data_IF_875391575760
#
_entry.id   IF_875391575760
#
_cell.length_a   1.000
_cell.length_b   1.000
_cell.length_c   1.000
_cell.angle_alpha   90.00
_cell.angle_beta   90.00
_cell.angle_gamma   90.00
#
_symmetry.space_group_name_H-M   'P 1'
#
loop_
_entity.id
_entity.type
_entity.pdbx_description
1 polymer ?
#
# COMPACT_ATOMS: atom_id res chain seq x y z
N UNK A 1 8.92 9.90 -15.76
CA UNK A 1 7.83 9.77 -17.08
C UNK A 1 6.73 10.94 -16.45
N UNK A 2 6.84 11.51 -17.78
CA UNK A 2 5.40 12.31 -17.26
C UNK A 2 4.40 11.89 -17.77
N UNK A 3 3.44 11.64 -16.93
CA UNK A 3 1.65 11.56 -17.54
C UNK A 3 1.54 12.29 -19.05
N UNK A 4 1.34 11.61 -20.20
CA UNK A 4 0.99 12.79 -20.97
C UNK A 4 0.43 13.66 -20.75
N UNK A 5 0.54 14.82 -21.02
CA UNK A 5 -0.53 16.00 -20.40
C UNK A 5 -1.69 16.25 -21.68
N UNK A 6 -1.36 15.45 -22.86
CA UNK A 6 -2.40 15.66 -23.49
C UNK A 6 -3.37 14.40 -23.18
N UNK A 7 -3.68 13.65 -22.31
CA UNK A 7 -4.47 13.36 -22.20
C UNK A 7 -5.44 14.04 -21.18
N UNK A 8 -6.70 14.29 -22.10
CA UNK A 8 -7.86 14.80 -21.65
C UNK A 8 -8.57 14.78 -20.18
N UNK A 9 -8.00 13.69 -19.65
CA UNK A 9 -8.38 12.94 -18.05
C UNK A 9 -7.72 13.66 -17.18
N UNK A 10 -6.67 13.63 -17.61
CA UNK A 10 -5.35 14.79 -16.74
C UNK A 10 -5.59 15.90 -16.72
N UNK A 11 -6.11 16.63 -17.73
CA UNK A 11 -6.41 18.02 -17.48
C UNK A 11 -7.75 18.65 -16.82
N UNK A 12 -8.50 17.21 -17.37
CA UNK A 12 -10.12 17.14 -16.41
C UNK A 12 -9.85 17.12 -14.72
N UNK A 13 -9.06 16.51 -14.27
CA UNK A 13 -8.37 16.49 -12.35
C UNK A 13 -7.57 17.29 -12.32
N UNK A 14 -6.70 17.93 -13.26
CA UNK A 14 -6.10 19.48 -12.88
C UNK A 14 -7.29 20.19 -12.20
N UNK A 15 -8.11 20.05 -13.22
CA UNK A 15 -9.23 21.39 -13.07
C UNK A 15 -10.12 20.88 -11.68
N UNK A 16 -10.15 19.58 -11.62
CA UNK A 16 -11.22 19.43 -10.46
C UNK A 16 -10.21 19.49 -9.06
N UNK A 17 -8.80 19.30 -9.13
CA UNK A 17 -8.10 19.72 -8.13
C UNK A 17 -8.18 21.23 -7.64
N UNK A 18 -7.60 22.31 -9.20
CA UNK A 18 -7.77 23.30 -8.42
C UNK A 18 -9.06 23.79 -8.17
N UNK A 19 -10.43 23.11 -8.42
CA UNK A 19 -11.26 23.99 -7.58
C UNK A 19 -11.49 23.51 -6.20
N UNK A 20 -11.57 22.23 -6.05
CA UNK A 20 -10.92 21.64 -4.56
C UNK A 20 -10.10 22.40 -4.10
N UNK A 21 -8.91 23.02 -4.05
CA UNK A 21 -7.88 23.82 -3.75
C UNK A 21 -8.36 25.41 -3.85
N UNK A 22 -9.01 25.80 -4.56
CA UNK A 22 -9.65 26.86 -4.28
C UNK A 22 -10.30 26.68 -2.84
N UNK A 23 -11.40 25.73 -2.97
CA UNK A 23 -12.73 25.56 -2.04
C UNK A 23 -11.75 25.26 -0.86
N UNK A 24 -11.10 24.90 -0.46
CA UNK A 24 -10.49 24.44 0.44
C UNK A 24 -9.67 25.61 1.10
N UNK A 25 -8.87 26.56 0.16
CA UNK A 25 -8.13 27.48 0.59
C UNK A 25 -8.97 28.84 0.80
N UNK A 26 -10.04 28.71 0.06
CA UNK A 26 -11.51 29.67 0.87
C UNK A 26 -12.01 29.68 2.15
N UNK A 27 -12.13 28.20 2.58
CA UNK A 27 -12.92 27.38 4.14
C UNK A 27 -11.55 28.21 4.98
N UNK A 28 -10.42 27.80 4.82
CA UNK A 28 -9.09 28.23 5.49
C UNK A 28 -8.67 29.70 5.74
N UNK A 29 -9.24 30.38 4.46
CA UNK A 29 -9.34 31.95 4.93
C UNK A 29 -10.33 32.46 5.69
N UNK A 30 -12.19 31.95 5.60
CA UNK A 30 -12.92 32.51 6.39
C UNK A 30 -12.91 31.72 7.74
N UNK A 31 -12.18 30.27 7.84
CA UNK A 31 -12.00 30.15 9.32
C UNK A 31 -10.77 30.88 10.15
N UNK A 32 -9.82 30.90 9.23
CA UNK A 32 -8.47 32.07 10.00
C UNK A 32 -9.35 33.47 10.39
N UNK A 33 -9.96 34.24 9.04
CA UNK A 33 -10.71 35.17 9.46
C UNK A 33 -11.77 35.14 10.56
N UNK A 34 -12.65 34.34 11.27
CA UNK A 34 -13.25 34.00 11.99
C UNK A 34 -12.75 33.47 13.04
N UNK A 35 -12.07 32.70 13.55
CA UNK A 35 -10.80 32.83 14.45
C UNK A 35 -10.08 33.94 14.86
N UNK A 36 -9.21 34.49 14.27
CA UNK A 36 -8.75 36.05 14.89
C UNK A 36 -10.06 37.03 15.13
N UNK A 37 -11.55 37.06 14.45
CA UNK A 37 -12.38 37.90 15.45
C UNK A 37 -12.82 37.33 16.68
N UNK A 38 -12.68 36.31 16.66
CA UNK A 38 -13.32 35.20 18.10
C UNK A 38 -11.84 35.85 18.98
N UNK A 39 -10.73 35.17 18.70
CA UNK A 39 -9.57 35.57 19.74
C UNK A 39 -9.98 37.25 20.05
N UNK A 40 -10.24 37.96 19.04
CA UNK A 40 -10.27 39.55 19.59
C UNK A 40 -11.46 39.83 20.56
N UNK A 41 -12.51 39.10 20.03
CA UNK A 41 -13.81 39.22 21.20
C UNK A 41 -13.22 38.76 22.43
N UNK A 42 -12.69 37.16 22.50
CA UNK A 42 -12.10 36.52 23.88
C UNK A 42 -11.28 37.45 24.38
N UNK A 43 -10.26 38.54 24.17
CA UNK A 43 -9.14 38.84 24.35
C UNK A 43 -10.43 40.42 24.84
N UNK A 44 -10.91 40.90 23.98
CA UNK A 44 -12.09 42.18 24.90
C UNK A 44 -12.80 42.12 25.91
N UNK A 45 -13.69 40.71 25.96
CA UNK A 45 -13.90 40.05 26.92
C UNK A 45 -13.27 39.90 27.93
N UNK A 46 -12.19 39.72 28.06
CA UNK A 46 -10.93 38.71 29.22
C UNK A 46 -10.82 40.25 29.51
N UNK A 47 -10.53 41.60 28.94
CA UNK A 47 -10.04 42.83 29.55
C UNK A 47 -11.21 43.58 30.06
N UNK A 48 -12.53 43.20 30.03
CA UNK A 48 -13.99 44.30 29.86
C UNK A 48 -13.95 43.53 31.71
N UNK A 49 -14.25 42.13 31.50
CA UNK A 49 -14.91 41.41 32.91
C UNK A 49 -13.53 40.12 33.69
N UNK A 50 -12.70 40.27 33.19
CA UNK A 50 -11.31 39.71 34.37
C UNK A 50 -11.15 40.33 35.64
N UNK A 51 -12.17 39.78 36.28
CA UNK A 51 -12.58 40.58 37.25
C UNK A 51 -13.79 40.42 38.28
N UNK A 52 -14.85 40.31 37.34
CA UNK A 52 -16.17 40.15 37.83
C UNK A 52 -16.65 38.60 38.00
N UNK A 53 -17.90 38.53 38.75
CA UNK A 53 -18.52 37.32 39.14
C UNK A 53 -18.91 36.54 37.85
N UNK A 54 -18.95 37.85 36.58
CA UNK A 54 -19.57 36.87 34.94
C UNK A 54 -18.93 36.30 34.44
N UNK A 55 -17.58 35.62 34.87
CA UNK A 55 -16.84 34.47 34.15
C UNK A 55 -17.58 33.67 33.53
N UNK A 56 -18.64 33.07 33.20
CA UNK A 56 -18.95 32.46 32.56
C UNK A 56 -18.90 32.66 30.91
N UNK A 57 -19.31 34.20 30.13
CA UNK A 57 -19.26 34.27 29.59
C UNK A 57 -18.03 33.59 28.18
N UNK A 58 -16.72 34.47 29.44
CA UNK A 58 -15.40 33.51 28.66
C UNK A 58 -15.37 32.16 28.31
N UNK A 59 -15.83 31.44 29.07
CA UNK A 59 -15.86 30.07 28.99
C UNK A 59 -17.24 30.09 27.89
N UNK A 60 -18.13 30.27 27.85
CA UNK A 60 -18.62 29.94 26.49
C UNK A 60 -18.26 30.54 24.70
N UNK A 61 -17.18 31.66 24.80
CA UNK A 61 -16.60 32.28 24.37
C UNK A 61 -15.67 30.99 23.65
N UNK A 62 -14.90 30.50 24.35
CA UNK A 62 -13.97 29.52 24.60
C UNK A 62 -14.65 28.15 24.02
N UNK A 63 -15.77 28.14 24.10
CA UNK A 63 -16.34 26.60 23.76
C UNK A 63 -16.73 26.65 22.67
N UNK A 64 -17.48 28.20 21.79
CA UNK A 64 -17.82 28.11 20.43
C UNK A 64 -16.70 28.19 19.29
N UNK A 65 -15.40 29.06 19.94
CA UNK A 65 -14.15 28.79 19.49
C UNK A 65 -13.78 27.12 19.10
N UNK A 66 -13.56 26.47 19.85
CA UNK A 66 -13.40 25.33 19.97
C UNK A 66 -14.48 24.18 19.10
N UNK A 67 -15.51 24.44 19.81
CA UNK A 67 -16.51 23.96 18.29
C UNK A 67 -16.46 24.25 17.12
N UNK A 68 -16.17 25.27 16.88
CA UNK A 68 -15.91 25.68 15.43
C UNK A 68 -14.47 25.52 14.85
N UNK A 69 -13.30 25.06 15.49
CA UNK A 69 -12.19 24.68 15.14
C UNK A 69 -12.57 23.18 14.84
N UNK A 70 -13.18 22.36 15.68
CA UNK A 70 -13.42 20.87 14.93
C UNK A 70 -14.38 21.07 14.33
N UNK A 71 -15.35 21.50 14.19
CA UNK A 71 -15.92 21.52 12.73
C UNK A 71 -15.32 21.63 11.44
N UNK A 72 -14.41 22.90 11.49
CA UNK A 72 -13.63 23.47 10.70
C UNK A 72 -12.52 21.81 9.86
N UNK A 73 -12.05 21.31 10.94
CA UNK A 73 -11.12 20.15 11.01
C UNK A 73 -11.88 18.49 10.29
N UNK A 74 -13.35 18.35 10.74
CA UNK A 74 -14.29 17.42 9.99
C UNK A 74 -14.34 17.77 8.95
N UNK A 75 -15.00 19.02 8.54
CA UNK A 75 -15.36 19.44 7.00
C UNK A 75 -13.93 19.40 5.97
N UNK A 76 -12.65 19.71 6.61
CA UNK A 76 -11.51 19.82 6.16
C UNK A 76 -11.30 18.00 5.50
N UNK A 77 -11.60 17.14 6.40
CA UNK A 77 -11.23 15.98 6.84
C UNK A 77 -12.21 15.06 5.41
N UNK A 78 -13.69 15.26 5.95
CA UNK A 78 -14.72 14.58 4.29
C UNK A 78 -14.33 15.42 3.06
N UNK A 79 -14.06 16.56 2.86
CA UNK A 79 -13.74 16.93 1.76
C UNK A 79 -12.31 16.51 1.01
N UNK A 80 -11.37 16.38 1.76
CA UNK A 80 -10.19 15.90 1.35
C UNK A 80 -10.15 14.55 0.86
N UNK A 81 -10.95 13.48 1.89
CA UNK A 81 -10.97 12.64 1.77
C UNK A 81 -12.01 12.11 -0.02
N UNK A 82 -13.41 12.87 0.01
CA UNK A 82 -13.72 12.96 -1.11
C UNK A 82 -13.30 13.07 -2.30
N UNK A 83 -12.56 14.05 -2.50
CA UNK A 83 -11.32 14.47 -3.75
C UNK A 83 -10.14 13.69 -4.15
N UNK A 84 -9.76 12.38 -2.86
CA UNK A 84 -8.61 11.28 -2.64
C UNK A 84 -9.46 10.25 -3.43
N UNK A 85 -10.19 9.80 -2.93
CA UNK A 85 -11.17 8.90 -3.23
C UNK A 85 -11.67 9.24 -5.07
N UNK A 86 -12.16 10.24 -5.54
CA UNK A 86 -12.54 10.57 -6.74
C UNK A 86 -11.15 10.27 -7.69
N UNK A 87 -9.98 10.72 -7.15
CA UNK A 87 -8.91 11.03 -7.83
C UNK A 87 -8.01 9.43 -7.98
N UNK A 88 -8.32 8.70 -6.79
CA UNK A 88 -7.73 7.34 -7.14
C UNK A 88 -8.46 6.71 -7.82
N UNK A 89 -10.07 6.66 -8.20
CA UNK A 89 -10.95 6.09 -8.98
C UNK A 89 -10.92 6.34 -10.39
N UNK A 90 -9.95 7.66 -10.82
CA UNK A 90 -9.76 8.18 -12.32
C UNK A 90 -8.53 7.86 -12.59
N UNK A 91 -7.80 8.01 -11.53
CA UNK A 91 -6.39 8.01 -12.13
C UNK A 91 -5.66 6.69 -12.21
N UNK A 92 -6.17 5.74 -10.84
CA UNK A 92 -5.54 4.31 -10.80
C UNK A 92 -5.99 3.52 -12.17
N UNK A 93 -6.77 2.95 -13.04
CA UNK A 93 -7.19 2.80 -14.12
C UNK A 93 -6.53 3.32 -15.41
N UNK A 94 -6.27 4.39 -15.25
CA UNK A 94 -4.78 5.26 -16.35
C UNK A 94 -3.89 4.70 -16.01
N UNK A 95 -3.42 4.64 -15.28
CA UNK A 95 -2.03 4.15 -15.04
C UNK A 95 -1.86 2.63 -14.89
N UNK A 96 -2.47 1.78 -14.99
CA UNK A 96 -2.96 0.73 -14.50
C UNK A 96 -2.84 0.25 -16.55
N UNK A 97 -3.72 1.02 -17.32
CA UNK A 97 -4.05 0.55 -18.68
C UNK A 97 -2.39 1.13 -19.56
N UNK A 98 -2.25 1.80 -18.86
CA UNK A 98 -0.65 2.43 -19.61
C UNK A 98 0.55 1.65 -19.17
N UNK A 99 0.08 1.00 -18.37
CA UNK A 99 1.58 -0.62 -17.78
C UNK A 99 1.55 -1.61 -18.13
N UNK A 100 0.06 -1.87 -18.20
CA UNK A 100 -0.85 -3.01 -18.18
C UNK A 100 -2.04 -2.73 -19.78
N UNK A 101 -1.97 -2.61 -20.43
CA UNK A 101 -2.83 -2.29 -22.03
C UNK A 101 -3.92 -3.69 -21.40
N UNK A 102 -4.91 -3.22 -21.69
CA UNK A 102 -6.26 -4.35 -21.57
C UNK A 102 -6.53 -4.82 -20.34
N UNK A 103 -5.77 -4.19 -19.24
CA UNK A 103 -6.33 -4.71 -17.84
C UNK A 103 -7.80 -4.42 -17.23
N UNK A 104 -8.23 -4.74 -16.66
CA UNK A 104 -9.90 -4.86 -16.26
C UNK A 104 -9.73 -4.13 -14.67
N UNK A 105 -10.14 -3.90 -14.46
CA UNK A 105 -10.08 -3.06 -12.92
C UNK A 105 -11.74 -3.05 -12.91
N UNK A 106 -11.39 -3.50 -10.95
CA UNK A 106 -13.01 -3.87 -10.54
C UNK A 106 -12.71 -3.29 -9.07
N UNK A 107 -13.11 -1.74 -8.99
CA UNK A 107 -12.85 -0.95 -7.43
C UNK A 107 -13.08 -1.55 -6.30
N UNK A 108 -14.26 -2.31 -6.14
CA UNK A 108 -14.39 -3.31 -4.93
C UNK A 108 -14.31 -4.55 -5.20
N UNK A 109 -13.47 -5.11 -6.12
CA UNK A 109 -13.07 -6.34 -5.97
C UNK A 109 -11.74 -6.73 -5.30
N UNK A 110 -11.79 -8.09 -4.73
CA UNK A 110 -10.62 -9.16 -4.64
C UNK A 110 -10.14 -9.88 -4.76
N UNK A 111 -9.42 -10.27 -4.41
CA UNK A 111 -8.41 -11.39 -4.51
C UNK A 111 -9.47 -12.45 -3.63
N UNK A 112 -9.81 -14.27 -3.94
CA UNK A 112 -10.02 -15.06 -2.72
C UNK A 112 -8.67 -15.08 -1.74
N UNK A 113 -9.55 -15.10 -0.41
CA UNK A 113 -8.53 -15.86 0.54
C UNK A 113 -7.73 -16.43 0.48
N UNK A 114 -7.71 -17.62 -0.32
CA UNK A 114 -7.27 -19.16 -0.95
C UNK A 114 -6.15 -18.55 -1.40
N UNK A 115 -6.01 -17.61 -2.24
CA UNK A 115 -4.54 -16.90 -2.99
C UNK A 115 -3.52 -16.78 -1.80
N UNK A 116 -4.07 -16.37 -0.43
CA UNK A 116 -2.81 -15.97 0.53
C UNK A 116 -2.02 -17.54 0.92
N UNK A 117 -3.11 -18.32 1.18
CA UNK A 117 -2.52 -19.55 1.82
C UNK A 117 -2.03 -20.43 0.32
N UNK A 118 -2.43 -20.42 -0.70
CA UNK A 118 -1.50 -21.02 -1.95
C UNK A 118 -0.46 -20.35 -1.78
N UNK A 119 -0.43 -18.87 -1.79
CA UNK A 119 1.00 -18.18 -2.06
C UNK A 119 1.42 -18.28 -0.50
N UNK A 120 1.76 -18.99 0.64
CA UNK A 120 2.00 -19.34 1.58
C UNK A 120 2.36 -17.88 2.70
N UNK A 121 1.61 -17.19 2.43
CA UNK A 121 1.80 -15.54 2.59
C UNK A 121 1.93 -15.50 4.11
N UNK A 122 0.70 -16.20 4.47
CA UNK A 122 0.25 -16.60 6.02
C UNK A 122 0.42 -18.03 6.50
N UNK A 123 0.43 -17.74 7.55
CA UNK A 123 1.06 -19.81 7.84
C UNK A 123 -0.31 -20.69 7.63
N UNK A 124 -0.35 -21.78 7.88
CA UNK A 124 -1.67 -23.03 7.43
C UNK A 124 -2.24 -22.56 8.60
N UNK A 125 -1.65 -22.54 9.56
CA UNK A 125 -2.20 -22.57 10.93
C UNK A 125 -3.32 -21.45 11.64
N UNK A 126 -3.15 -20.39 10.71
CA UNK A 126 -3.49 -19.08 10.55
C UNK A 126 -5.16 -19.06 10.76
N UNK A 127 -5.75 -18.81 11.60
CA UNK A 127 -7.43 -18.35 11.14
C UNK A 127 -7.41 -16.70 10.69
N UNK A 128 -7.79 -17.03 9.80
CA UNK A 128 -8.06 -15.81 8.74
C UNK A 128 -9.61 -15.25 9.29
N UNK A 129 -9.68 -15.01 10.07
CA UNK A 129 -11.10 -13.69 11.15
C UNK A 129 -12.01 -12.97 10.50
N UNK A 130 -10.49 -12.01 9.55
CA UNK A 130 -11.03 -10.86 8.52
C UNK A 130 -10.52 -10.99 7.45
N UNK A 131 -11.09 -10.64 6.43
CA UNK A 131 -10.31 -10.33 4.96
C UNK A 131 -11.13 -9.09 4.33
N UNK A 132 -10.40 -8.60 4.10
CA UNK A 132 -11.02 -7.24 3.12
C UNK A 132 -9.86 -6.99 2.37
N UNK A 133 -10.50 -6.37 1.24
CA UNK A 133 -9.13 -5.76 0.65
C UNK A 133 -10.03 -4.66 -0.73
N UNK A 134 -9.41 -4.57 -1.85
CA UNK A 134 -9.53 -3.92 -2.64
C UNK A 134 -8.83 -3.58 -4.11
N UNK A 135 -9.31 -2.84 -4.93
CA UNK A 135 -8.91 -2.65 -6.45
C UNK A 135 -8.51 -3.86 -7.04
N UNK A 136 -9.00 -4.90 -7.53
CA UNK A 136 -8.98 -5.90 -8.13
C UNK A 136 -8.13 -5.66 -9.95
N UNK A 137 -7.37 -6.28 -10.01
CA UNK A 137 -6.77 -6.08 -11.14
C UNK A 137 -6.98 -7.19 -12.19
N UNK A 138 -7.59 -7.47 -13.25
CA UNK A 138 -7.52 -8.87 -14.10
C UNK A 138 -7.28 -8.83 -15.53
N UNK A 139 -6.29 -9.49 -16.17
CA UNK A 139 -6.27 -9.45 -17.47
C UNK A 139 -4.81 -10.31 -18.04
N UNK A 140 -4.42 -10.22 -19.26
CA UNK A 140 -3.17 -11.11 -19.25
C UNK A 140 -1.82 -10.20 -19.65
N UNK A 141 -0.72 -10.79 -19.40
CA UNK A 141 0.25 -9.90 -19.22
C UNK A 141 1.19 -11.24 -19.40
N UNK A 142 2.52 -10.60 -20.29
CA UNK A 142 3.68 -11.69 -21.10
C UNK A 142 2.69 -13.01 -21.19
N UNK A 143 1.99 -13.26 -21.41
CA UNK A 143 1.09 -14.39 -21.97
C UNK A 143 0.74 -15.12 -20.87
N UNK A 144 0.44 -14.91 -19.65
CA UNK A 144 0.16 -15.07 -18.77
C UNK A 144 -1.41 -14.32 -18.32
N UNK A 145 -2.29 -14.99 -18.12
CA UNK A 145 -3.59 -14.90 -16.93
C UNK A 145 -3.04 -14.19 -15.58
N UNK A 146 -2.98 -12.73 -15.31
CA UNK A 146 -2.54 -12.16 -14.48
C UNK A 146 -4.04 -11.84 -12.92
N UNK A 147 -3.94 -11.38 -11.83
CA UNK A 147 -4.69 -10.75 -11.51
C UNK A 147 -3.87 -10.23 -10.21
N UNK A 148 -4.39 -9.40 -9.22
CA UNK A 148 -3.74 -8.61 -8.49
C UNK A 148 -4.78 -7.69 -7.77
N UNK A 149 -4.60 -7.47 -6.43
CA UNK A 149 -5.33 -6.75 -5.58
C UNK A 149 -4.50 -6.26 -3.97
N UNK A 150 -5.10 -5.37 -3.37
CA UNK A 150 -4.30 -4.88 -2.45
C UNK A 150 -5.14 -5.95 -1.35
N UNK A 151 -4.52 -6.30 -0.39
CA UNK A 151 -5.53 -7.38 0.98
C UNK A 151 -5.03 -7.37 1.95
N UNK A 152 -5.80 -7.35 2.81
CA UNK A 152 -5.89 -7.33 4.20
C UNK A 152 -6.43 -8.25 4.94
N UNK A 153 -6.04 -9.16 5.88
CA UNK A 153 -5.90 -10.40 6.80
C UNK A 153 -5.78 -9.88 7.62
N UNK A 154 -6.79 -10.21 8.98
CA UNK A 154 -6.34 -10.18 9.93
C UNK A 154 -6.69 -11.36 11.26
N UNK A 155 -5.87 -12.01 12.04
CA UNK A 155 -6.27 -13.09 12.84
C UNK A 155 -6.86 -12.58 14.37
N UNK A 156 -7.81 -13.40 14.83
CA UNK A 156 -8.24 -13.20 16.46
C UNK A 156 -7.40 -13.54 17.56
N UNK A 157 -6.69 -12.68 17.92
CA UNK A 157 -5.84 -13.06 19.18
C UNK A 157 -6.70 -12.70 20.77
N UNK A 158 -5.98 -13.76 21.18
CA UNK A 158 -6.30 -13.27 22.55
C UNK A 158 -5.28 -13.02 23.77
N UNK A 159 -5.12 -11.73 24.59
CA UNK A 159 -3.61 -11.82 25.48
C UNK A 159 -4.82 -11.22 27.14
N UNK A 160 -4.19 -12.39 27.84
CA UNK A 160 -4.06 -12.43 29.22
C UNK A 160 -3.01 -11.14 29.99
N UNK A 161 -3.75 -10.18 30.60
CA UNK A 161 -2.96 -9.26 31.40
C UNK A 161 -3.15 -9.04 32.99
N UNK A 162 -2.87 -9.36 34.05
CA UNK A 162 -3.51 -8.59 34.80
C UNK A 162 -4.38 -9.58 35.23
N UNK A 163 -4.63 -10.90 35.04
CA UNK A 163 -6.07 -11.46 35.37
C UNK A 163 -7.10 -10.82 34.18
N UNK A 164 -7.27 -10.02 33.56
CA UNK A 164 -7.85 -9.80 32.64
C UNK A 164 -8.09 -10.20 31.15
N UNK A 165 -8.57 -10.78 30.24
CA UNK A 165 -8.52 -11.51 29.24
C UNK A 165 -9.10 -10.24 28.26
N UNK A 166 -7.87 -9.40 26.90
CA UNK A 166 -8.58 -9.19 25.76
C UNK A 166 -7.83 -9.43 24.52
N UNK A 167 -9.69 -9.74 23.80
CA UNK A 167 -9.40 -9.97 22.19
C UNK A 167 -9.21 -8.95 20.79
N UNK A 168 -8.39 -9.16 20.64
CA UNK A 168 -8.13 -8.00 19.53
C UNK A 168 -7.37 -8.93 18.01
N UNK A 169 -8.09 -8.44 16.86
CA UNK A 169 -7.61 -8.67 15.70
C UNK A 169 -5.84 -8.31 15.14
N UNK A 170 -5.51 -9.39 15.41
CA UNK A 170 -3.79 -8.55 14.84
C UNK A 170 -3.54 -9.12 12.96
N UNK A 171 -3.30 -7.89 12.74
CA UNK A 171 -3.27 -8.06 11.33
C UNK A 171 -1.85 -8.92 10.67
N UNK A 172 -1.79 -9.93 10.29
CA UNK A 172 -1.30 -11.54 9.77
C UNK A 172 -0.45 -10.95 7.98
N UNK A 173 -1.39 -10.23 7.65
CA UNK A 173 -0.98 -9.94 6.07
C UNK A 173 -1.80 -8.13 5.48
N UNK A 174 -1.17 -7.54 5.49
CA UNK A 174 -1.64 -5.87 5.07
C UNK A 174 -0.45 -5.68 3.52
N UNK A 175 -0.88 -5.93 2.22
CA UNK A 175 -0.22 -5.59 1.01
C UNK A 175 -1.17 -5.64 -0.54
N UNK A 176 -0.21 -5.13 -1.21
CA UNK A 176 -0.67 -5.82 -2.27
C UNK A 176 -0.37 -7.02 -3.24
N UNK A 177 -1.10 -7.97 -3.36
CA UNK A 177 -0.68 -9.40 -3.99
C UNK A 177 -1.24 -9.80 -5.66
N UNK A 178 -0.42 -10.00 -6.52
CA UNK A 178 -0.57 -10.58 -7.74
C UNK A 178 0.15 -12.20 -7.51
N UNK A 179 -1.21 -13.00 -8.70
CA UNK A 179 -1.19 -14.06 -8.58
C UNK A 179 -1.08 -14.41 -10.12
N UNK A 180 -0.23 -15.20 -11.40
CA UNK A 180 -0.23 -15.16 -12.41
C UNK A 180 -0.42 -16.90 -12.64
N UNK A 181 -0.91 -17.42 -13.47
CA UNK A 181 -1.11 -18.60 -14.13
C UNK A 181 0.42 -18.67 -14.64
N UNK A 182 0.79 -19.99 -13.95
CA UNK A 182 2.17 -20.33 -14.67
C UNK A 182 2.39 -21.85 -14.25
N UNK A 183 2.71 -22.32 -15.21
CA UNK A 183 3.04 -24.04 -15.21
C UNK A 183 4.63 -24.45 -15.14
N UNK A 184 4.60 -25.35 -14.67
CA UNK A 184 6.00 -25.65 -15.35
C UNK A 184 7.61 -25.72 -14.25
N UNK A 185 7.13 -25.40 -12.94
CA UNK A 185 8.11 -25.11 -11.60
C UNK A 185 7.86 -26.43 -11.08
N UNK A 186 9.04 -27.18 -10.98
CA UNK A 186 9.33 -28.37 -10.33
C UNK A 186 8.85 -28.75 -8.51
N UNK A 187 8.61 -27.48 -8.03
CA UNK A 187 7.96 -27.77 -6.56
C UNK A 187 7.85 -26.05 -6.21
N UNK A 188 8.01 -25.46 -4.77
CA UNK A 188 7.72 -24.42 -3.95
C UNK A 188 9.31 -23.45 -4.15
N UNK A 189 8.91 -23.17 -3.97
CA UNK A 189 10.33 -21.66 -3.85
C UNK A 189 9.82 -20.32 -4.16
N UNK A 190 10.08 -19.58 -2.80
CA UNK A 190 9.90 -18.69 -2.25
C UNK A 190 11.75 -17.75 -2.42
N UNK A 191 11.19 -16.49 -2.55
CA UNK A 191 12.70 -15.67 -3.07
C UNK A 191 11.92 -14.26 -1.77
N UNK A 192 12.35 -13.91 -0.97
CA UNK A 192 11.64 -12.76 -0.11
C UNK A 192 13.05 -11.67 0.50
N UNK A 193 12.85 -10.36 0.22
CA UNK A 193 13.75 -9.20 1.02
C UNK A 193 13.73 -9.80 2.35
N UNK A 194 15.29 -9.95 2.87
CA UNK A 194 15.43 -9.87 4.00
C UNK A 194 15.95 -8.07 5.00
N UNK A 195 14.47 -7.92 5.68
CA UNK A 195 14.05 -6.38 6.00
C UNK A 195 14.69 -6.77 7.64
N UNK A 196 15.88 -6.26 7.87
CA UNK A 196 16.80 -6.07 9.53
C UNK A 196 15.38 -5.60 10.19
N UNK A 197 14.83 -4.65 9.93
CA UNK A 197 13.77 -4.15 11.16
C UNK A 197 12.70 -4.26 11.55
N UNK A 198 12.48 -5.04 11.08
CA UNK A 198 10.92 -5.97 10.98
C UNK A 198 10.77 -7.47 11.43
N UNK A 199 10.99 -8.31 12.81
CA UNK A 199 11.09 -8.94 12.90
C UNK A 199 10.20 -10.51 12.04
N UNK A 200 10.93 -11.65 11.38
CA UNK A 200 10.26 -12.52 10.71
C UNK A 200 9.67 -13.31 11.73
N UNK A 201 8.63 -13.40 11.89
CA UNK A 201 7.75 -14.25 12.99
C UNK A 201 6.27 -14.67 11.56
N UNK A 202 7.20 -15.23 10.59
CA UNK A 202 6.36 -15.70 9.60
C UNK A 202 6.46 -17.55 9.93
N UNK A 203 5.77 -17.80 10.38
CA UNK A 203 5.95 -19.37 11.51
C UNK A 203 5.41 -20.11 10.26
N UNK A 204 6.53 -20.48 9.66
CA UNK A 204 6.39 -21.87 8.19
C UNK A 204 6.09 -23.09 8.88
N UNK A 205 4.65 -23.86 8.09
CA UNK A 205 4.72 -25.20 8.26
C UNK A 205 5.77 -26.49 8.50
N UNK A 206 5.61 -26.89 9.90
CA UNK A 206 6.33 -27.45 10.44
C UNK A 206 7.43 -28.29 9.36
N UNK A 207 6.78 -28.84 7.91
CA UNK A 207 7.54 -29.33 7.53
C UNK A 207 8.68 -28.72 6.51
N UNK A 208 8.75 -27.43 6.60
CA UNK A 208 9.40 -26.60 6.10
C UNK A 208 10.51 -26.15 6.81
N UNK A 209 10.27 -25.75 8.28
CA UNK A 209 11.50 -25.77 9.44
C UNK A 209 12.42 -27.17 9.48
N UNK A 210 12.22 -27.91 8.78
CA UNK A 210 13.94 -28.98 8.09
C UNK A 210 14.45 -28.10 7.45
N UNK A 211 13.94 -27.32 6.49
CA UNK A 211 15.21 -26.37 5.47
C UNK A 211 15.78 -25.00 6.07
N UNK A 212 15.45 -24.75 6.97
CA UNK A 212 16.20 -23.92 7.50
C UNK A 212 17.37 -23.52 7.22
N UNK A 213 18.28 -24.46 6.77
CA UNK A 213 18.97 -24.33 6.68
C UNK A 213 19.34 -23.45 5.73
N UNK A 214 20.21 -22.14 6.36
CA UNK A 214 20.36 -20.63 5.14
C UNK A 214 21.37 -21.14 4.60
N UNK A 215 21.47 -21.21 3.41
CA UNK A 215 22.65 -20.92 2.20
C UNK A 215 22.26 -19.82 1.90
N UNK A 216 23.54 -18.85 2.33
CA UNK A 216 23.75 -17.08 1.45
C UNK A 216 23.65 -17.69 0.37
N UNK A 217 23.09 -17.03 -0.52
CA UNK A 217 22.72 -17.17 -1.92
C UNK A 217 24.30 -16.31 -2.41
N UNK A 218 25.64 -16.61 -2.43
CA UNK A 218 26.77 -15.91 -3.53
C UNK A 218 26.55 -15.67 -4.49
N UNK A 219 25.79 -14.81 -5.26
CA UNK A 219 25.90 -14.53 -6.89
C UNK A 219 27.25 -14.31 -7.21
N UNK A 220 27.71 -14.59 -8.58
CA UNK A 220 28.73 -13.99 -9.19
C UNK A 220 27.60 -12.86 -9.70
N UNK A 221 27.72 -11.68 -9.01
CA UNK A 221 26.96 -10.32 -9.54
C UNK A 221 28.12 -9.52 -9.70
N UNK A 222 27.76 -8.29 -10.15
CA UNK A 222 28.62 -7.16 -10.17
C UNK A 222 28.65 -6.36 -8.38
N UNK A 223 27.77 -7.02 -8.04
CA UNK A 223 27.62 -6.35 -6.41
C UNK A 223 27.75 -7.11 -5.33
N UNK A 224 28.63 -7.79 -4.87
CA UNK A 224 28.78 -8.32 -4.11
C UNK A 224 27.59 -8.39 -2.49
N UNK A 225 27.04 -7.24 -2.35
CA UNK A 225 25.87 -7.41 -1.58
C UNK A 225 24.50 -7.70 -1.59
N UNK A 226 24.31 -7.28 -3.38
CA UNK A 226 23.01 -7.89 -3.64
C UNK A 226 22.15 -8.85 -2.87
N UNK A 227 23.09 -10.15 -3.40
CA UNK A 227 21.91 -11.52 -2.64
C UNK A 227 22.07 -11.51 -1.29
N UNK A 228 22.64 -10.44 -0.52
CA UNK A 228 22.68 -10.62 0.88
C UNK A 228 21.56 -10.56 1.64
N UNK A 229 20.90 -9.11 0.65
CA UNK A 229 19.64 -8.77 0.98
C UNK A 229 18.34 -9.64 0.63
N UNK A 230 18.06 -10.62 0.07
CA UNK A 230 17.45 -11.39 0.19
C UNK A 230 17.47 -13.07 0.46
N UNK A 231 16.76 -13.77 0.96
CA UNK A 231 16.45 -15.52 1.57
C UNK A 231 15.78 -16.01 0.05
N UNK A 232 16.31 -16.84 -0.20
CA UNK A 232 15.48 -17.84 -0.75
C UNK A 232 15.56 -19.38 0.06
N UNK A 233 14.09 -19.73 -0.14
CA UNK A 233 13.47 -20.98 0.63
C UNK A 233 12.70 -21.87 -0.77
N UNK A 234 12.70 -23.21 -0.33
CA UNK A 234 11.98 -24.21 -1.29
C UNK A 234 12.43 -25.48 -1.24
N UNK A 235 11.71 -26.54 -1.78
CA UNK A 235 11.70 -27.81 -2.15
C UNK A 235 12.88 -28.12 -2.72
N UNK A 236 12.61 -27.69 -3.87
CA UNK A 236 13.43 -27.52 -5.37
C UNK A 236 14.79 -26.86 -5.59
N UNK A 237 15.78 -27.02 -4.69
CA UNK A 237 17.29 -25.60 -4.52
C UNK A 237 17.88 -25.05 -5.70
N UNK A 238 18.03 -26.22 -6.98
CA UNK A 238 18.39 -25.92 -8.05
C UNK A 238 17.27 -25.14 -9.16
N UNK A 239 16.36 -25.78 -9.02
CA UNK A 239 15.20 -24.57 -9.60
C UNK A 239 14.94 -23.79 -9.13
N UNK A 240 14.87 -23.57 -7.96
CA UNK A 240 14.67 -21.98 -6.90
C UNK A 240 15.60 -21.14 -7.32
N UNK A 241 17.30 -21.67 -7.09
CA UNK A 241 18.69 -20.61 -7.82
C UNK A 241 18.68 -20.72 -9.63
N UNK A 242 18.15 -21.16 -10.24
CA UNK A 242 18.09 -20.83 -11.50
C UNK A 242 17.00 -19.38 -11.90
N UNK A 243 15.98 -19.13 -11.10
CA UNK A 243 15.14 -18.30 -10.73
C UNK A 243 16.13 -16.89 -10.80
N UNK A 244 17.26 -17.03 -9.59
CA UNK A 244 17.62 -16.10 -9.11
C UNK A 244 18.32 -14.98 -9.97
N UNK A 245 18.35 -14.47 -10.42
CA UNK A 245 19.20 -13.79 -11.73
C UNK A 245 19.43 -12.03 -11.54
N UNK A 246 20.59 -11.67 -11.82
CA UNK A 246 20.91 -10.41 -11.00
C UNK A 246 19.57 -9.13 -11.58
N UNK A 247 19.17 -9.12 -12.62
CA UNK A 247 17.95 -8.53 -13.04
C UNK A 247 16.75 -8.71 -12.41
N UNK A 248 16.70 -9.42 -11.76
CA UNK A 248 15.60 -9.96 -11.18
C UNK A 248 16.06 -9.63 -10.01
N UNK A 249 16.77 -9.86 -8.56
CA UNK A 249 17.34 -8.93 -7.60
C UNK A 249 17.05 -7.39 -7.43
N UNK A 250 17.88 -7.39 -9.22
CA UNK A 250 17.76 -5.49 -9.05
C UNK A 250 16.41 -4.85 -9.59
N UNK A 251 15.64 -5.79 -10.31
CA UNK A 251 14.02 -5.51 -10.28
C UNK A 251 13.29 -5.40 -8.80
N UNK A 252 13.85 -6.25 -7.98
CA UNK A 252 13.07 -6.78 -6.57
C UNK A 252 13.36 -5.17 -5.90
N UNK A 253 14.98 -5.08 -5.86
CA UNK A 253 15.09 -3.82 -5.12
C UNK A 253 14.68 -2.91 -5.37
N UNK A 254 14.71 -2.35 -7.05
CA UNK A 254 13.73 -1.14 -7.32
C UNK A 254 12.12 -1.33 -6.72
N UNK A 255 11.95 -2.57 -6.64
CA UNK A 255 9.88 -2.48 -6.12
C UNK A 255 10.41 -2.25 -4.58
N UNK A 256 11.26 -2.77 -3.97
CA UNK A 256 11.46 -2.39 -2.88
C UNK A 256 11.58 -0.75 -2.18
N UNK A 257 12.34 0.01 -3.26
CA UNK A 257 12.78 0.97 -3.26
C UNK A 257 11.76 2.12 -3.55
N UNK A 258 10.63 1.56 -4.50
CA UNK A 258 9.45 2.46 -5.49
C UNK A 258 8.53 2.28 -4.08
N UNK A 259 8.88 1.94 -2.82
CA UNK A 259 7.06 1.86 -2.51
C UNK A 259 7.83 1.81 -0.56
N UNK A 260 7.06 1.53 0.37
CA UNK A 260 7.16 1.04 1.61
C UNK A 260 7.15 -0.89 1.65
N UNK A 261 6.81 -1.56 0.93
CA UNK A 261 6.10 -2.85 0.75
C UNK A 261 7.94 -3.54 0.42
N UNK A 262 7.47 -4.77 1.44
CA UNK A 262 8.69 -5.81 1.21
C UNK A 262 8.30 -6.82 0.16
N UNK A 263 9.03 -7.23 -0.91
CA UNK A 263 8.16 -7.78 -1.76
C UNK A 263 9.00 -9.22 -1.80
N UNK A 264 8.25 -10.12 -1.80
CA UNK A 264 7.95 -11.57 -1.66
C UNK A 264 7.75 -12.53 -2.59
N UNK A 265 8.54 -13.09 -3.75
CA UNK A 265 8.16 -14.01 -4.83
C UNK A 265 7.91 -15.07 -4.57
N UNK A 266 6.46 -16.13 -4.75
CA UNK A 266 6.60 -17.89 -4.40
C UNK A 266 6.01 -17.95 -5.64
N UNK A 267 6.95 -18.95 -6.28
CA UNK A 267 6.85 -19.99 -7.81
C UNK A 267 6.29 -21.15 -6.63
N UNK A 268 5.34 -21.73 -7.51
CA UNK A 268 4.31 -23.48 -7.33
C UNK A 268 4.32 -23.95 -8.63
N UNK A 269 4.31 -24.84 -8.52
CA UNK A 269 4.13 -25.85 -9.90
C UNK A 269 2.97 -25.25 -11.00
N UNK A 270 1.71 -24.17 -10.44
CA UNK A 270 1.07 -24.05 -11.06
C UNK A 270 0.66 -22.01 -11.20
N UNK A 271 1.19 -21.71 -9.98
CA UNK A 271 1.31 -20.24 -9.90
C UNK A 271 2.34 -19.47 -9.76
N UNK A 272 2.75 -18.52 -9.94
CA UNK A 272 3.63 -17.14 -9.83
C UNK A 272 2.70 -15.74 -8.62
N UNK A 273 3.41 -15.89 -7.55
CA UNK A 273 2.73 -14.91 -6.42
C UNK A 273 3.87 -14.05 -6.65
N UNK A 274 3.42 -13.05 -6.44
CA UNK A 274 3.86 -11.70 -5.66
C UNK A 274 3.30 -10.58 -4.67
N UNK A 275 4.16 -10.82 -3.67
CA UNK A 275 3.42 -9.38 -3.03
C UNK A 275 4.14 -8.59 -2.07
N UNK A 276 3.64 -7.25 -2.26
CA UNK A 276 4.25 -6.47 -1.17
C UNK A 276 3.20 -6.00 0.11
N UNK A 277 4.01 -6.41 0.79
CA UNK A 277 3.77 -6.37 2.36
C UNK A 277 3.50 -4.91 2.83
N UNK A 278 2.79 -4.57 3.14
CA UNK A 278 3.18 -3.04 3.97
C UNK A 278 2.94 -1.90 2.57
N UNK A 279 2.33 -2.50 1.39
CA UNK A 279 2.11 -1.55 0.30
C UNK A 279 0.48 -1.43 0.02
N UNK A 280 -0.11 -0.26 -0.47
CA UNK A 280 -1.42 -0.03 -0.56
C UNK A 280 -1.49 0.30 -1.99
N UNK A 281 -2.67 0.33 -3.34
CA UNK A 281 -3.22 1.26 -4.05
C UNK A 281 -3.43 2.84 -3.44
N UNK A 282 -3.46 3.19 -2.22
CA UNK A 282 -4.05 4.49 -1.97
C UNK A 282 -3.16 5.47 -2.57
N UNK A 283 -4.04 6.24 -3.08
CA UNK A 283 -3.22 7.34 -4.10
C UNK A 283 -3.89 8.56 -2.63
N UNK A 284 -3.06 8.60 -2.23
CA UNK A 284 -3.41 9.95 -1.24
C UNK A 284 -2.33 11.23 -2.06
N UNK A 285 -3.10 11.71 -3.49
CA UNK A 285 -2.79 12.92 -3.96
C UNK A 285 -3.20 14.16 -2.82
N UNK A 286 -1.53 14.81 -3.07
CA UNK A 286 -1.65 16.63 -2.38
C UNK A 286 -3.11 16.88 -2.90
N UNK A 287 -3.74 17.59 -2.45
CA UNK A 287 -4.67 18.44 -3.72
C UNK A 287 -3.98 19.93 -3.87
N UNK A 288 -2.57 20.51 -3.17
CA UNK A 288 -2.13 21.24 -2.96
C UNK A 288 -0.99 21.71 -4.26
N UNK A 289 -0.73 20.35 -4.96
CA UNK A 289 0.24 20.17 -5.95
C UNK A 289 -0.12 19.57 -7.05
N UNK A 290 0.32 20.22 -8.45
CA UNK A 290 -0.21 19.68 -9.90
C UNK A 290 0.01 18.85 -9.98
N UNK A 291 -0.93 17.59 -10.60
CA UNK A 291 -1.34 16.35 -10.44
C UNK A 291 0.51 15.53 -11.15
N UNK A 292 0.76 16.32 -12.22
CA UNK A 292 2.14 15.75 -12.60
C UNK A 292 3.40 15.52 -12.25
N UNK A 293 2.93 17.02 -11.21
CA UNK A 293 4.40 17.25 -9.40
C UNK A 293 4.19 15.91 -8.74
N UNK A 294 3.74 15.28 -8.59
CA UNK A 294 2.83 14.43 -7.55
C UNK A 294 3.56 13.25 -7.68
N UNK A 295 4.55 13.16 -6.68
CA UNK A 295 5.12 11.92 -6.72
C UNK A 295 4.74 11.23 -6.50
N UNK A 296 3.38 10.49 -5.63
CA UNK A 296 2.79 9.78 -5.40
C UNK A 296 2.26 8.98 -6.76
N UNK A 297 1.54 9.98 -7.80
CA UNK A 297 1.38 9.28 -9.65
C UNK A 297 2.59 8.45 -9.74
N UNK A 298 3.93 9.25 -10.04
CA UNK A 298 4.90 8.66 -10.55
C UNK A 298 5.82 7.52 -9.56
N UNK A 299 5.47 7.43 -8.47
CA UNK A 299 5.26 6.05 -7.59
C UNK A 299 4.80 5.13 -7.50
N UNK A 300 3.72 5.07 -7.77
CA UNK A 300 2.39 3.99 -7.92
C UNK A 300 2.62 3.77 -9.75
N UNK A 301 3.22 4.31 -10.20
CA UNK A 301 3.18 4.10 -11.78
C UNK A 301 4.93 3.16 -12.12
N UNK A 302 6.20 3.85 -11.14
CA UNK A 302 7.12 2.81 -10.86
C UNK A 302 6.96 1.35 -10.36
N UNK A 303 5.98 1.69 -8.95
CA UNK A 303 5.92 0.32 -8.55
C UNK A 303 4.78 -0.95 -9.60
N UNK A 304 3.80 -0.54 -10.12
CA UNK A 304 3.72 -1.26 -11.23
C UNK A 304 3.72 -1.70 -12.22
N UNK A 305 5.33 -0.99 -12.67
CA UNK A 305 6.28 -1.21 -13.88
C UNK A 305 6.81 -2.12 -13.52
N UNK A 306 7.55 -1.94 -12.11
CA UNK A 306 8.45 -3.15 -11.24
C UNK A 306 8.03 -4.05 -11.28
N UNK A 307 6.76 -4.41 -10.58
CA UNK A 307 5.84 -5.71 -10.15
C UNK A 307 5.62 -6.39 -11.32
N UNK A 308 5.35 -5.96 -12.75
CA UNK A 308 5.08 -5.99 -14.30
C UNK A 308 6.59 -6.70 -14.84
N UNK A 309 7.48 -6.11 -14.61
CA UNK A 309 8.91 -6.44 -14.84
C UNK A 309 9.19 -7.35 -14.00
N UNK A 310 8.90 -7.93 -12.86
CA UNK A 310 9.58 -8.98 -12.15
C UNK A 310 8.58 -10.31 -13.16
N UNK A 311 7.27 -10.47 -13.51
CA UNK A 311 6.01 -11.16 -14.12
C UNK A 311 7.10 -11.32 -15.43
N UNK A 312 7.10 -10.62 -15.88
CA UNK A 312 8.81 -10.89 -17.17
C UNK A 312 9.41 -11.59 -17.19
N UNK A 313 9.74 -11.34 -16.13
CA UNK A 313 11.32 -11.92 -15.81
C UNK A 313 11.28 -13.21 -15.46
N UNK A 314 9.90 -13.96 -14.91
CA UNK A 314 9.68 -15.28 -14.46
C UNK A 314 8.72 -15.71 -15.18
N UNK A 315 7.91 -15.28 -16.25
CA UNK A 315 7.23 -15.82 -17.22
C UNK A 315 8.33 -16.67 -18.30
N UNK A 316 9.10 -16.01 -18.68
CA UNK A 316 10.70 -16.66 -19.36
C UNK A 316 10.73 -17.84 -18.71
N UNK A 317 10.31 -19.03 -19.44
CA UNK A 317 10.91 -20.16 -19.50
C UNK A 317 12.92 -20.50 -19.08
N UNK A 318 13.26 -20.13 -17.95
CA UNK A 318 14.96 -21.00 -18.06
C UNK A 318 15.14 -21.83 -19.46
N UNK A 319 15.78 -21.13 -20.24
CA UNK A 319 16.62 -22.34 -20.85
C UNK A 319 17.40 -23.39 -20.51
N UNK A 320 16.65 -23.83 -20.56
CA UNK A 320 17.57 -25.07 -19.92
C UNK A 320 17.94 -25.76 -21.46
#
# INVERSE_FOLDING_TARGET
MQLSFGDPIVAKLEKERKVVHQKVKKLWQQAGLSLLALVLLTIYLFTEYAGGPNNHYFLIGVGITVAGLIAALIFWAVLSERFRKKFQFKILPIIAEQVWPGVRWYPDGLLPMEVLREAELVSAHDSIDRYDGKHLFEGEFAGLPIEMSEVHAQERRTRTKDGKTETYHATIFNGIVLRAERYGHPGVTRLSYRDPGWGLNVQLPGWFSGMASRPEIQFGTNDPNLGKRFTLEGDEPEAGRALVTEELLVTLQKLKNSGNGVPTVVLTPLHLYIALRGESFTLAPSYREPIHQQATVSHQYQELQHLLRVVELLAQEPKV
#
